data_IF_824537441184
#
_entry.id   IF_824537441184
#
_cell.length_a   1.000
_cell.length_b   1.000
_cell.length_c   1.000
_cell.angle_alpha   90.00
_cell.angle_beta   90.00
_cell.angle_gamma   90.00
#
_symmetry.space_group_name_H-M   'P 1'
#
loop_
_entity.id
_entity.type
_entity.pdbx_description
1 polymer ?
#
# COMPACT_ATOMS: atom_id res chain seq x y z
N UNK A 1 -12.14 11.26 16.19
CA UNK A 1 -11.31 9.89 16.33
C UNK A 1 -9.50 10.21 15.08
N UNK A 2 -8.89 10.46 15.54
CA UNK A 2 -7.70 10.50 14.47
C UNK A 2 -7.64 9.24 13.88
N UNK A 3 -7.84 9.04 12.61
CA UNK A 3 -7.95 7.73 12.13
C UNK A 3 -5.75 7.40 11.71
N UNK A 4 -5.31 6.51 12.49
CA UNK A 4 -4.37 6.54 12.10
C UNK A 4 -4.10 6.50 10.69
N UNK A 5 -2.20 6.58 9.94
CA UNK A 5 -1.84 6.82 8.77
C UNK A 5 -1.55 5.37 8.53
N UNK A 6 -1.56 4.61 9.77
CA UNK A 6 -1.62 2.59 9.20
C UNK A 6 -3.10 2.42 8.88
N UNK A 7 -4.16 2.95 9.37
CA UNK A 7 -5.76 2.38 9.24
C UNK A 7 -5.83 3.07 7.53
N UNK A 8 -5.49 4.14 7.06
CA UNK A 8 -5.46 4.50 5.52
C UNK A 8 -4.49 3.45 4.81
N UNK A 9 -3.36 3.50 4.95
CA UNK A 9 -2.58 2.98 4.22
C UNK A 9 -3.08 1.34 4.29
N UNK A 10 -3.48 0.67 5.37
CA UNK A 10 -4.00 -0.64 5.25
C UNK A 10 -5.46 -0.54 4.02
N UNK A 11 -6.42 0.28 4.36
CA UNK A 11 -7.44 0.37 3.15
C UNK A 11 -7.36 0.61 2.28
N UNK A 12 -6.26 1.55 1.93
CA UNK A 12 -6.00 1.80 -0.17
C UNK A 12 -5.32 0.31 -0.24
N UNK A 13 -4.77 -0.47 0.69
CA UNK A 13 -3.91 -1.98 -0.15
C UNK A 13 -5.12 -2.84 -0.16
N UNK A 14 -6.10 -2.85 0.82
CA UNK A 14 -7.07 -3.84 0.33
C UNK A 14 -8.01 -3.54 -0.75
N UNK A 15 -7.91 -1.90 -1.34
CA UNK A 15 -8.87 -1.64 -1.91
C UNK A 15 -8.15 -1.61 -3.64
N UNK A 16 -6.78 -1.82 -3.79
CA UNK A 16 -5.90 -1.76 -4.84
C UNK A 16 -5.34 -2.91 -5.23
N UNK A 17 -5.22 -3.86 -4.26
CA UNK A 17 -4.73 -5.36 -4.24
C UNK A 17 -5.91 -6.46 -4.11
N UNK A 18 -7.10 -5.86 -3.76
CA UNK A 18 -8.42 -6.36 -3.61
C UNK A 18 -7.64 -7.71 -2.83
N UNK A 19 -7.01 -7.66 -1.82
CA UNK A 19 -7.19 -8.98 -0.77
C UNK A 19 -7.55 -8.43 0.47
N UNK A 20 -7.62 -9.49 1.33
CA UNK A 20 -8.39 -9.34 2.93
C UNK A 20 -7.58 -8.01 4.07
N UNK A 21 -8.27 -8.03 4.64
CA UNK A 21 -7.62 -6.78 5.74
C UNK A 21 -6.87 -7.59 6.94
N UNK A 22 -6.99 -9.16 6.82
CA UNK A 22 -6.45 -10.11 8.21
C UNK A 22 -5.16 -10.35 6.98
N UNK A 23 -4.42 -10.22 6.14
CA UNK A 23 -3.44 -10.66 5.47
C UNK A 23 -2.63 -9.44 5.60
N UNK A 24 -2.89 -8.08 5.46
CA UNK A 24 -2.38 -7.03 5.87
C UNK A 24 -1.90 -6.34 7.05
N UNK A 25 -1.16 -7.23 7.21
CA UNK A 25 -0.31 -6.94 8.21
C UNK A 25 1.11 -6.22 8.25
N UNK A 26 1.31 -5.44 9.35
CA UNK A 26 2.70 -4.34 9.23
C UNK A 26 4.03 -5.48 9.20
N UNK A 27 4.42 -6.34 8.43
CA UNK A 27 5.18 -7.26 8.60
C UNK A 27 4.97 -8.31 7.60
N UNK A 28 3.80 -8.02 6.62
CA UNK A 28 3.70 -8.57 5.21
C UNK A 28 4.17 -7.82 4.27
N UNK A 29 4.92 -9.36 3.29
CA UNK A 29 5.53 -8.44 1.93
C UNK A 29 4.48 -8.28 0.88
N UNK A 30 4.46 -7.20 0.19
CA UNK A 30 3.84 -7.00 -0.70
C UNK A 30 3.76 -7.82 -1.90
N UNK A 31 4.54 -8.56 -2.26
CA UNK A 31 4.83 -9.72 -3.49
C UNK A 31 4.51 -11.35 -3.09
N UNK A 32 5.25 -11.38 -1.82
CA UNK A 32 5.15 -12.80 -1.12
C UNK A 32 3.54 -13.06 -0.38
N UNK A 33 3.47 -12.14 0.26
CA UNK A 33 2.02 -12.47 1.06
C UNK A 33 0.25 -11.68 0.54
N UNK A 34 1.15 -10.85 0.14
CA UNK A 34 -0.30 -9.90 -0.84
C UNK A 34 -0.53 -10.35 -2.25
N UNK A 35 0.98 -10.73 -2.59
CA UNK A 35 1.03 -11.55 -4.20
C UNK A 35 0.69 -10.21 -5.23
N UNK A 36 1.23 -8.85 -4.70
CA UNK A 36 1.46 -7.74 -5.24
C UNK A 36 2.69 -8.05 -6.60
N UNK A 37 2.57 -8.16 -8.05
CA UNK A 37 3.09 -7.50 -9.26
C UNK A 37 4.02 -6.15 -9.19
N UNK A 38 5.25 -6.45 -9.91
CA UNK A 38 5.99 -5.13 -10.34
C UNK A 38 5.00 -3.80 -10.83
N UNK A 39 3.61 -3.82 -11.15
CA UNK A 39 2.82 -2.97 -11.67
C UNK A 39 1.82 -2.60 -10.38
N UNK A 40 1.40 -3.46 -9.85
CA UNK A 40 0.20 -3.18 -8.60
C UNK A 40 1.29 -2.41 -7.55
N UNK A 41 2.82 -2.93 -7.05
CA UNK A 41 3.45 -1.95 -6.21
C UNK A 41 3.64 -0.39 -7.07
N UNK A 42 3.89 0.12 -8.18
CA UNK A 42 4.03 1.20 -8.73
C UNK A 42 2.55 2.32 -8.51
N UNK A 43 1.15 0.90 -8.89
CA UNK A 43 -0.05 1.75 -8.30
C UNK A 43 -0.41 1.58 -7.27
N UNK A 44 0.10 1.29 -6.15
CA UNK A 44 -0.04 1.59 -5.10
C UNK A 44 0.80 3.01 -4.36
N UNK A 45 2.06 2.74 -5.00
CA UNK A 45 2.82 4.26 -4.64
C UNK A 45 2.66 5.35 -5.16
N UNK A 46 1.93 5.18 -6.33
CA UNK A 46 1.18 6.17 -7.12
C UNK A 46 -0.29 6.52 -6.13
N UNK A 47 -0.93 5.81 -5.77
CA UNK A 47 -2.19 5.99 -4.51
C UNK A 47 -1.50 6.31 -3.63
N UNK A 48 -0.70 6.03 -2.86
CA UNK A 48 -0.13 6.78 -1.72
C UNK A 48 0.37 8.35 -1.86
N UNK A 49 1.09 8.82 -2.65
CA UNK A 49 1.09 10.04 -2.97
C UNK A 49 0.20 10.73 -3.59
N UNK A 50 -0.72 10.23 -4.10
CA UNK A 50 -2.37 11.41 -4.44
C UNK A 50 -2.84 11.29 -3.30
N UNK A 51 -3.37 9.88 -1.83
CA UNK A 51 -3.85 10.24 -1.02
C UNK A 51 -3.33 10.97 0.08
N UNK A 52 -2.12 11.20 0.28
CA UNK A 52 -1.25 11.64 1.44
C UNK A 52 -0.54 13.29 0.98
N UNK A 53 -0.19 13.34 -0.22
CA UNK A 53 0.01 14.65 -0.95
C UNK A 53 1.64 14.07 -0.75
N UNK A 54 2.26 13.27 -1.04
CA UNK A 54 3.79 13.39 -0.76
C UNK A 54 4.33 12.74 -2.24
N UNK A 55 5.60 12.78 -2.02
CA UNK A 55 6.12 12.29 -3.49
C UNK A 55 7.25 10.92 -2.46
N UNK A 56 7.23 9.59 -3.14
CA UNK A 56 7.74 8.94 -2.80
C UNK A 56 9.03 8.48 -4.08
N UNK A 57 10.27 9.08 -3.37
CA UNK A 57 11.39 8.83 -4.77
C UNK A 57 11.37 7.31 -5.02
N UNK A 58 11.58 7.27 -6.70
CA UNK A 58 11.19 6.25 -7.11
C UNK A 58 12.54 5.46 -6.67
N UNK A 59 13.65 5.61 -6.05
CA UNK A 59 14.51 4.93 -5.26
C UNK A 59 14.14 4.20 -4.21
N UNK A 60 13.11 4.65 -3.69
CA UNK A 60 12.28 4.30 -2.59
C UNK A 60 11.11 3.20 -2.54
N UNK A 61 10.80 3.28 -4.02
CA UNK A 61 9.42 2.38 -4.44
C UNK A 61 9.87 1.21 -5.46
N UNK A 62 11.07 0.99 -5.33
CA UNK A 62 11.69 -0.27 -6.13
C UNK A 62 12.11 -0.95 -5.45
#
# INVERSE_FOLDING_TARGET
>A
MSESIQARIREIIINELGVESKIVTDDASFVEDLGADSLDTVELVMAFEEEFKLDIPDEDAE
#
